data_IF_169649162795
#
_entry.id   IF_169649162795
#
_cell.length_a   1.000
_cell.length_b   1.000
_cell.length_c   1.000
_cell.angle_alpha   90.00
_cell.angle_beta   90.00
_cell.angle_gamma   90.00
#
_symmetry.space_group_name_H-M   'P 1'
#
loop_
_entity.id
_entity.type
_entity.pdbx_description
1 polymer ?
#
# COMPACT_ATOMS: atom_id res chain seq x y z
N UNK A 1 -4.46 -9.89 22.56
CA UNK A 1 -5.15 -10.78 21.48
C UNK A 1 -4.23 -9.78 20.48
N UNK A 2 -3.30 -10.58 19.90
CA UNK A 2 -2.57 -9.67 18.37
C UNK A 2 -3.19 -10.95 17.24
N UNK A 3 -3.55 -10.02 16.10
CA UNK A 3 -4.11 -10.82 14.91
C UNK A 3 -3.47 -10.37 13.80
N UNK A 4 -3.14 -11.43 12.89
CA UNK A 4 -2.34 -10.60 11.86
C UNK A 4 -2.43 -11.24 10.90
N UNK A 5 -3.16 -10.78 9.43
CA UNK A 5 -4.02 -10.81 8.30
C UNK A 5 -3.25 -10.95 7.29
N UNK A 6 -3.01 -11.79 6.46
CA UNK A 6 -2.10 -11.42 4.76
C UNK A 6 -3.07 -10.89 4.01
N UNK A 7 -3.09 -10.09 3.28
CA UNK A 7 -3.95 -9.79 2.04
C UNK A 7 -3.45 -10.87 1.32
N UNK A 8 -4.91 -11.66 0.13
CA UNK A 8 -4.71 -12.26 -0.63
C UNK A 8 -4.26 -11.31 -1.66
N UNK A 9 -4.73 -9.86 -2.25
CA UNK A 9 -4.14 -9.36 -3.26
C UNK A 9 -2.77 -8.00 -2.75
N UNK A 10 -1.67 -8.30 -2.92
CA UNK A 10 -0.58 -7.23 -2.82
C UNK A 10 -1.35 -6.30 -3.85
N UNK A 11 -0.86 -5.12 -2.76
CA UNK A 11 -1.65 -3.71 -3.90
C UNK A 11 -2.95 -3.50 -3.32
N UNK A 12 -3.92 -4.29 -2.83
CA UNK A 12 -4.70 -3.97 -2.37
C UNK A 12 -5.26 -3.03 -0.81
N UNK A 13 -5.54 -1.44 -1.18
CA UNK A 13 -5.62 -0.63 0.01
C UNK A 13 -7.01 -1.11 0.34
N UNK A 14 -6.70 -1.34 1.49
CA UNK A 14 -8.24 -2.12 2.54
C UNK A 14 -8.62 -0.75 2.90
N UNK A 15 -9.85 -0.11 2.73
CA UNK A 15 -10.51 1.20 3.15
C UNK A 15 -10.59 0.60 4.86
N UNK A 16 -11.03 -0.24 5.29
CA UNK A 16 -11.64 -0.74 6.68
C UNK A 16 -10.60 -2.47 6.80
N UNK A 17 -10.54 -2.74 7.37
CA UNK A 17 -10.18 -4.12 8.15
C UNK A 17 -11.67 -5.18 7.92
N UNK A 18 -12.75 -4.53 8.03
CA UNK A 18 -13.72 -4.94 8.20
C UNK A 18 -15.31 -4.12 7.15
N UNK A 19 -15.88 -4.64 6.25
CA UNK A 19 -16.62 -4.09 5.62
C UNK A 19 -17.86 -3.23 5.95
N UNK A 20 -18.07 -2.24 5.98
CA UNK A 20 -19.14 -1.62 6.49
C UNK A 20 -18.93 -0.92 7.99
N UNK A 21 -17.71 -1.28 8.58
CA UNK A 21 -16.89 -0.96 9.88
C UNK A 21 -16.23 0.20 9.62
N UNK A 22 -16.70 1.06 9.55
CA UNK A 22 -15.58 2.58 9.28
C UNK A 22 -14.91 2.84 7.68
N UNK A 23 -15.07 3.78 7.11
CA UNK A 23 -13.77 4.39 6.69
C UNK A 23 -13.04 4.79 6.53
N UNK A 24 -11.37 4.50 6.16
CA UNK A 24 -10.91 5.43 6.01
C UNK A 24 -10.60 6.49 5.20
N UNK A 25 -10.33 7.64 6.23
CA UNK A 25 -10.45 9.38 5.62
C UNK A 25 -9.60 8.82 4.38
N UNK A 26 -9.81 9.92 3.30
CA UNK A 26 -9.39 9.98 2.18
C UNK A 26 -7.95 10.54 2.29
N UNK A 27 -7.32 11.06 3.63
CA UNK A 27 -6.16 11.52 3.74
C UNK A 27 -5.51 10.21 4.19
N UNK A 28 -6.08 9.30 4.97
CA UNK A 28 -5.21 7.57 5.87
C UNK A 28 -5.02 7.01 4.48
N UNK A 29 -6.17 6.87 3.41
CA UNK A 29 -6.32 6.23 2.39
C UNK A 29 -5.01 6.57 1.77
N UNK A 30 -4.45 7.69 1.41
CA UNK A 30 -3.57 8.34 0.86
C UNK A 30 -2.25 8.01 1.08
N UNK A 31 -1.81 8.20 2.43
CA UNK A 31 -1.08 7.68 3.56
C UNK A 31 -0.47 6.37 3.10
N UNK A 32 -1.65 5.24 3.04
CA UNK A 32 -1.51 4.40 3.15
C UNK A 32 -0.68 3.81 1.98
N UNK A 33 -1.25 4.67 0.55
CA UNK A 33 -1.24 4.80 -0.83
C UNK A 33 1.04 4.57 -0.77
N UNK A 34 1.00 5.73 -0.24
CA UNK A 34 2.29 6.33 -0.03
C UNK A 34 3.06 4.68 0.62
N UNK A 35 2.92 4.50 1.41
CA UNK A 35 3.58 3.22 2.64
C UNK A 35 3.49 2.45 1.38
N UNK A 36 2.18 2.04 1.12
CA UNK A 36 2.23 0.32 0.48
C UNK A 36 4.09 0.63 -1.42
N UNK A 37 3.68 2.33 -1.60
CA UNK A 37 4.72 2.09 -2.85
C UNK A 37 6.11 2.36 -2.12
N UNK A 38 6.62 2.90 -0.96
CA UNK A 38 7.96 2.93 -0.73
C UNK A 38 8.57 0.92 -0.51
N UNK A 39 7.32 0.43 -0.01
CA UNK A 39 7.91 -1.11 0.33
C UNK A 39 7.76 -1.37 -0.86
N UNK A 40 7.17 -1.79 -1.64
CA UNK A 40 7.73 -1.63 -3.35
C UNK A 40 9.13 -1.72 -3.68
N UNK A 41 9.68 0.11 -3.72
CA UNK A 41 10.68 0.41 -3.60
C UNK A 41 11.78 -0.15 -3.62
N UNK A 42 11.22 -0.77 -1.85
CA UNK A 42 12.08 -1.16 -0.73
C UNK A 42 12.61 -2.53 -1.40
N UNK A 43 11.68 -3.49 -2.15
CA UNK A 43 11.41 -5.06 -2.11
C UNK A 43 12.20 -4.44 -3.98
N UNK A 44 12.03 -3.69 -4.39
CA UNK A 44 13.03 -3.36 -5.96
C UNK A 44 14.52 -3.09 -5.51
N UNK A 45 14.90 -2.38 -4.86
CA UNK A 45 15.97 -2.06 -4.93
C UNK A 45 16.83 -2.68 -3.23
N UNK A 46 17.19 -4.14 -3.66
CA UNK A 46 17.60 -4.39 -2.05
C UNK A 46 19.34 -3.90 -2.06
N UNK A 47 19.45 -2.52 -0.67
CA UNK A 47 20.71 -2.33 -1.02
C UNK A 47 20.92 -1.00 -0.76
N UNK A 48 19.38 -0.14 -1.15
CA UNK A 48 19.35 1.32 -1.11
C UNK A 48 18.64 1.86 0.18
N UNK A 49 19.31 2.82 1.29
CA UNK A 49 18.30 3.00 2.30
C UNK A 49 17.20 3.92 2.11
N UNK A 50 15.50 3.71 2.43
CA UNK A 50 14.80 4.51 2.16
C UNK A 50 14.16 4.81 3.83
N UNK A 51 14.53 4.56 4.05
CA UNK A 51 14.41 4.86 6.22
C UNK A 51 13.83 6.17 6.53
N UNK A 52 14.41 7.32 5.71
CA UNK A 52 13.94 8.69 5.53
C UNK A 52 13.04 9.17 4.11
N UNK A 53 12.98 8.24 3.44
CA UNK A 53 12.62 8.55 2.44
C UNK A 53 10.72 8.69 2.15
N UNK A 54 10.36 9.72 1.72
CA UNK A 54 8.73 10.42 1.91
C UNK A 54 8.36 10.14 0.37
N UNK A 55 7.61 9.66 -0.17
CA UNK A 55 6.89 9.55 -1.43
C UNK A 55 6.21 11.31 -1.25
N UNK A 56 6.85 12.14 -2.48
CA UNK A 56 5.99 13.48 -2.27
C UNK A 56 5.51 13.41 -4.10
N UNK A 57 4.27 13.08 -4.33
CA UNK A 57 3.63 13.23 -5.72
C UNK A 57 2.48 13.30 -5.68
N UNK A 58 1.65 12.74 -6.66
CA UNK A 58 0.84 11.92 -6.76
C UNK A 58 0.62 10.28 -6.54
N UNK A 59 0.24 9.67 -6.17
CA UNK A 59 0.53 7.99 -5.91
C UNK A 59 -0.50 7.19 -6.79
N UNK A 60 -0.06 7.02 -7.68
CA UNK A 60 -0.93 6.26 -8.89
C UNK A 60 -1.42 5.17 -8.36
N UNK A 61 -2.67 4.45 -8.84
CA UNK A 61 -3.19 3.28 -7.26
C UNK A 61 -2.22 2.27 -7.48
N UNK A 62 -2.48 1.58 -5.96
CA UNK A 62 -1.47 0.35 -5.65
C UNK A 62 -2.02 -0.31 -6.79
N UNK A 63 -2.87 -0.73 -7.16
CA UNK A 63 -2.90 -2.06 -8.02
C UNK A 63 -1.94 -2.13 -8.75
N UNK A 64 -1.72 -1.31 -9.55
CA UNK A 64 -1.28 -0.84 -10.98
C UNK A 64 0.90 -0.93 -10.99
N UNK A 65 1.16 -0.29 -9.37
CA UNK A 65 2.02 -0.87 -9.23
C UNK A 65 3.01 -1.76 -7.95
N UNK A 66 1.86 -2.55 -7.12
CA UNK A 66 1.95 -3.64 -6.62
C UNK A 66 1.95 -4.97 -7.20
N UNK A 67 1.74 -5.03 -8.36
CA UNK A 67 1.54 -6.13 -9.41
C UNK A 67 -0.07 -6.54 -9.21
N UNK A 68 -0.91 -5.40 -9.67
CA UNK A 68 -2.34 -6.14 -9.46
C UNK A 68 -2.36 -7.36 -11.04
N UNK A 69 -3.54 -7.87 -10.59
CA UNK A 69 -3.73 -8.88 -11.98
C UNK A 69 -3.47 -8.23 -12.95
N UNK A 70 -2.58 -8.28 -13.95
CA UNK A 70 -3.46 -8.22 -15.65
C UNK A 70 -3.99 -9.47 -15.74
N UNK A 71 -5.32 -8.72 -15.99
CA UNK A 71 -6.17 -9.34 -16.89
C UNK A 71 -5.43 -9.45 -18.31
N UNK A 72 -4.84 -10.28 -19.16
CA UNK A 72 -4.97 -10.24 -20.19
C UNK A 72 -6.09 -9.87 -21.19
#
# INVERSE_FOLDING_TARGET
MHITLQKREKGQTWASPILGQGQLDPYATDLEQKRLMLQRFQEENPGFDFSQAQFSGNCPDPRSFMGGIRSD
#
